data_IF_824497891332
#
_entry.id   IF_824497891332
#
_cell.length_a   1.000
_cell.length_b   1.000
_cell.length_c   1.000
_cell.angle_alpha   90.00
_cell.angle_beta   90.00
_cell.angle_gamma   90.00
#
_symmetry.space_group_name_H-M   'P 1'
#
loop_
_entity.id
_entity.type
_entity.pdbx_description
1 polymer ?
#
# COMPACT_ATOMS: atom_id res chain seq x y z
N UNK A 1 0.65 4.18 14.72
CA UNK A 1 0.82 4.46 13.53
C UNK A 1 -0.24 3.52 12.84
N UNK A 2 -0.87 4.31 11.79
CA UNK A 2 -2.34 3.64 10.99
C UNK A 2 -1.64 4.15 9.46
N UNK A 3 -1.89 2.73 8.59
CA UNK A 3 -0.92 2.14 7.50
C UNK A 3 -1.91 1.81 6.62
N UNK A 4 -3.02 2.89 5.61
CA UNK A 4 -3.67 2.27 4.68
C UNK A 4 -3.16 1.54 3.42
N UNK A 5 -2.99 0.28 2.71
CA UNK A 5 -3.32 -0.40 1.62
C UNK A 5 -4.55 -0.16 0.88
N UNK A 6 -4.45 0.60 -0.57
CA UNK A 6 -5.56 0.90 -1.37
C UNK A 6 -5.30 0.72 -2.80
N UNK A 7 -6.56 -0.12 -3.41
CA UNK A 7 -6.13 -0.59 -4.64
C UNK A 7 -7.47 -0.40 -5.46
N UNK A 8 -8.04 -0.49 -6.64
CA UNK A 8 -9.06 -0.06 -6.87
C UNK A 8 -10.32 -0.98 -6.46
N UNK A 9 -10.33 -2.12 -6.26
CA UNK A 9 -11.56 -2.72 -5.45
C UNK A 9 -11.50 -4.05 -4.49
N UNK A 10 -10.34 -3.72 -3.60
CA UNK A 10 -10.05 -4.30 -2.48
C UNK A 10 -10.03 -5.62 -2.61
N UNK A 11 -10.07 -6.37 -3.78
CA UNK A 11 -9.75 -8.20 -4.04
C UNK A 11 -8.73 -8.64 -4.19
N UNK A 12 -7.60 -8.15 -4.41
CA UNK A 12 -6.63 -8.90 -5.06
C UNK A 12 -5.43 -7.87 -4.63
N UNK A 13 -4.79 -7.04 -5.20
CA UNK A 13 -3.63 -7.00 -4.41
C UNK A 13 -3.27 -5.76 -3.18
N UNK A 14 -4.39 -5.03 -3.02
CA UNK A 14 -4.13 -4.77 -1.27
C UNK A 14 -4.58 -5.33 -0.46
N UNK A 15 -5.59 -6.42 -0.31
CA UNK A 15 -5.57 -7.80 0.84
C UNK A 15 -4.12 -7.80 0.79
N UNK A 16 -3.79 -8.62 -0.30
CA UNK A 16 -2.29 -9.06 -0.32
C UNK A 16 -1.19 -8.06 0.14
N UNK A 17 -0.96 -7.16 0.35
CA UNK A 17 -0.18 -6.55 0.46
C UNK A 17 -0.39 -6.10 2.23
N UNK A 18 -1.82 -5.94 2.45
CA UNK A 18 -2.24 -5.84 3.57
C UNK A 18 -1.31 -6.93 4.86
N UNK A 19 -1.96 -8.46 4.31
CA UNK A 19 -1.53 -9.59 4.96
C UNK A 19 0.21 -10.20 5.06
N UNK A 20 0.75 -9.50 3.84
CA UNK A 20 2.28 -9.34 3.79
C UNK A 20 3.15 -8.24 4.95
N UNK A 21 1.92 -7.02 4.77
CA UNK A 21 2.79 -6.03 5.86
C UNK A 21 2.46 -6.67 7.61
N UNK A 22 1.09 -6.80 8.10
CA UNK A 22 0.79 -7.52 9.23
C UNK A 22 1.93 -8.80 9.59
N UNK A 23 1.90 -9.82 8.34
CA UNK A 23 3.29 -10.22 8.68
C UNK A 23 4.72 -10.08 8.61
N UNK A 24 5.00 -8.64 7.84
CA UNK A 24 6.56 -8.62 8.30
C UNK A 24 6.68 -7.67 9.76
N UNK A 25 5.76 -6.79 9.98
CA UNK A 25 5.15 -5.98 11.24
C UNK A 25 4.70 -6.57 12.25
N UNK A 26 4.74 -8.09 12.20
CA UNK A 26 4.62 -9.03 13.71
C UNK A 26 5.29 -8.73 14.84
N UNK A 27 5.11 -8.40 16.08
CA UNK A 27 5.63 -8.28 17.19
C UNK A 27 6.26 -6.71 17.18
N UNK A 28 5.57 -5.97 16.25
CA UNK A 28 5.62 -4.16 16.59
C UNK A 28 4.59 -3.63 16.96
N UNK A 29 4.75 -3.19 18.19
CA UNK A 29 3.56 -2.63 18.63
C UNK A 29 3.22 -1.39 18.64
N UNK A 30 1.55 -0.98 18.19
CA UNK A 30 1.27 0.31 17.76
C UNK A 30 0.84 0.46 16.24
N UNK A 31 1.34 -0.25 15.28
CA UNK A 31 1.16 -0.03 14.16
C UNK A 31 -0.18 -1.26 13.86
N UNK A 32 -1.05 -0.37 12.53
CA UNK A 32 -2.21 -1.07 12.30
C UNK A 32 -2.55 -1.12 11.08
N UNK A 33 -2.51 -1.87 10.25
CA UNK A 33 -2.82 -2.34 9.04
C UNK A 33 -4.11 -2.59 8.19
N UNK A 34 -4.53 -1.35 7.35
CA UNK A 34 -5.61 -1.98 6.82
C UNK A 34 -5.54 -1.44 5.38
N UNK A 35 -6.62 -2.67 4.74
CA UNK A 35 -6.61 -2.14 3.37
C UNK A 35 -8.03 -1.42 2.88
N UNK A 36 -8.28 -0.92 1.26
CA UNK A 36 -9.72 -0.86 1.11
C UNK A 36 -9.34 -0.57 -0.44
N UNK A 37 -10.73 -0.45 -1.21
CA UNK A 37 -10.67 -0.02 -2.85
C UNK A 37 -11.22 1.50 -3.04
N UNK A 38 -10.91 1.98 -3.81
CA UNK A 38 -11.43 3.34 -4.23
C UNK A 38 -13.13 2.98 -4.52
N UNK A 39 -13.34 2.28 -5.35
CA UNK A 39 -14.44 1.89 -5.98
C UNK A 39 -15.03 0.93 -5.33
N UNK A 40 -14.57 -0.11 -3.97
CA UNK A 40 -15.16 -1.41 -3.33
C UNK A 40 -15.17 -2.23 -4.75
N UNK A 41 -15.53 -3.25 -4.74
CA UNK A 41 -15.63 -5.04 -5.37
C UNK A 41 -16.83 -5.88 -4.40
N UNK A 42 -17.26 -6.50 -5.38
CA UNK A 42 -17.93 -7.90 -4.94
C UNK A 42 -17.01 -8.63 -4.02
N UNK A 43 -15.65 -8.46 -3.79
CA UNK A 43 -15.02 -9.52 -2.66
C UNK A 43 -15.35 -11.24 -3.61
N UNK A 44 -15.01 -11.55 -4.60
CA UNK A 44 -15.05 -12.49 -4.90
C UNK A 44 -13.10 -13.16 -5.63
N UNK A 45 -12.72 -13.66 -4.83
CA UNK A 45 -11.04 -14.00 -5.31
C UNK A 45 -10.94 -14.72 -5.95
N UNK A 46 -10.60 -14.90 -7.31
CA UNK A 46 -10.58 -15.23 -8.81
C UNK A 46 -9.63 -17.16 -8.20
N UNK A 47 -9.85 -17.80 -8.69
CA UNK A 47 -9.46 -19.03 -8.57
C UNK A 47 -8.28 -19.20 -8.77
N UNK A 48 -7.27 -18.90 -9.85
CA UNK A 48 -6.26 -18.53 -9.91
C UNK A 48 -5.29 -17.92 -8.71
N UNK A 49 -6.04 -16.96 -8.05
CA UNK A 49 -5.29 -16.03 -7.38
C UNK A 49 -5.52 -17.36 -5.78
N UNK A 50 -6.54 -17.32 -5.53
CA UNK A 50 -6.52 -18.39 -4.64
C UNK A 50 -5.25 -19.71 -4.56
N UNK A 51 -4.96 -20.31 -5.49
CA UNK A 51 -3.85 -21.33 -6.23
C UNK A 51 -2.51 -20.51 -6.02
N UNK A 52 -2.60 -19.53 -6.47
CA UNK A 52 -1.25 -18.38 -6.24
C UNK A 52 -0.53 -18.23 -4.82
N UNK A 53 -2.06 -17.82 -4.09
CA UNK A 53 -1.90 -17.43 -2.23
C UNK A 53 -1.30 -19.40 -2.01
N UNK A 54 -2.16 -19.89 -2.19
CA UNK A 54 -1.62 -21.30 -1.39
C UNK A 54 -0.28 -21.63 -1.67
N UNK A 55 0.76 -21.59 -2.72
CA UNK A 55 1.59 -22.28 -3.39
C UNK A 55 2.76 -20.82 -2.58
N UNK A 56 2.65 -19.50 -2.39
CA UNK A 56 3.40 -18.32 -1.48
C UNK A 56 3.27 -18.57 0.04
N UNK A 57 1.80 -19.92 0.27
CA UNK A 57 2.14 -19.68 2.00
C UNK A 57 1.59 -18.72 2.58
N UNK A 58 0.51 -18.11 1.72
CA UNK A 58 -0.02 -16.76 2.70
C UNK A 58 -1.60 -17.23 2.39
N UNK A 59 -1.90 -16.54 3.62
CA UNK A 59 -3.71 -16.44 3.54
C UNK A 59 -3.95 -14.65 3.72
N UNK A 60 -4.83 -14.76 3.54
CA UNK A 60 -5.26 -12.67 3.42
C UNK A 60 -6.25 -12.66 5.06
N UNK A 61 -5.77 -11.44 5.83
CA UNK A 61 -6.42 -11.27 6.64
C UNK A 61 -7.86 -10.90 6.45
N UNK A 62 -7.88 -10.23 4.95
CA UNK A 62 -9.64 -9.78 4.95
C UNK A 62 -9.95 -9.55 3.27
N UNK A 63 -10.79 -10.02 2.95
CA UNK A 63 -11.31 -10.69 1.40
C UNK A 63 -12.46 -9.75 1.39
N UNK A 64 -13.06 -8.43 1.98
CA UNK A 64 -14.17 -7.96 2.25
C UNK A 64 -14.73 -6.99 0.76
N UNK A 65 -13.60 -6.84 0.09
CA UNK A 65 -14.11 -5.65 -1.15
C UNK A 65 -14.49 -4.37 -0.10
N UNK A 66 -14.04 -3.95 0.60
CA UNK A 66 -14.40 -2.60 1.45
C UNK A 66 -14.06 -2.05 0.87
N UNK A 67 -15.23 -0.57 0.84
CA UNK A 67 -14.50 0.65 -0.32
C UNK A 67 -13.86 1.61 0.90
N UNK A 68 -12.87 2.57 0.81
CA UNK A 68 -12.20 3.75 1.30
C UNK A 68 -14.04 4.58 2.06
N UNK A 69 -13.68 4.77 3.02
CA UNK A 69 -14.59 5.66 3.45
C UNK A 69 -14.03 6.89 4.12
N UNK A 70 -14.89 7.89 4.92
CA UNK A 70 -14.37 9.00 5.61
C UNK A 70 -14.08 8.70 6.89
N UNK A 71 -13.72 7.89 7.63
CA UNK A 71 -13.37 7.16 8.67
C UNK A 71 -12.14 6.53 8.40
N UNK A 72 -11.70 6.03 7.30
CA UNK A 72 -10.65 5.59 7.00
C UNK A 72 -9.67 6.99 6.43
N UNK A 73 -9.72 8.12 6.52
CA UNK A 73 -9.12 9.20 6.33
C UNK A 73 -8.17 9.75 7.17
N UNK A 74 -8.19 8.81 8.15
CA UNK A 74 -7.30 9.25 9.89
C UNK A 74 -5.84 8.48 9.59
N UNK A 75 -5.99 7.78 8.63
CA UNK A 75 -4.30 7.51 8.67
C UNK A 75 -2.94 7.86 8.55
N UNK A 76 -1.66 7.37 9.17
CA UNK A 76 -0.84 8.40 9.11
C UNK A 76 -0.19 8.55 7.48
N UNK A 77 -0.01 6.96 6.87
CA UNK A 77 0.34 6.65 5.30
C UNK A 77 -0.74 6.03 4.71
N UNK A 78 -0.71 6.31 3.99
CA UNK A 78 -1.53 5.66 2.54
C UNK A 78 -0.58 5.00 1.63
N UNK A 79 -0.70 3.56 1.39
CA UNK A 79 0.11 2.68 0.32
C UNK A 79 -0.63 2.20 -1.01
N UNK A 80 -0.77 3.38 -1.90
CA UNK A 80 -1.84 2.84 -3.25
C UNK A 80 -0.92 2.43 -4.51
N UNK A 81 -1.84 1.19 -5.39
CA UNK A 81 -1.39 0.15 -5.99
C UNK A 81 -1.03 0.52 -7.52
N UNK A 82 -1.57 1.97 -7.45
CA UNK A 82 -1.47 2.70 -8.99
C UNK A 82 -1.53 4.01 -8.43
N UNK A 83 -0.68 5.30 -9.28
CA UNK A 83 -0.77 6.44 -9.44
C UNK A 83 -2.39 7.05 -9.68
N UNK A 84 -3.30 6.04 -10.44
CA UNK A 84 -4.60 6.74 -10.90
C UNK A 84 -5.07 6.65 -9.86
N UNK A 85 -5.30 5.87 -9.59
CA UNK A 85 -5.54 5.22 -7.97
C UNK A 85 -5.51 6.26 -6.86
N UNK A 86 -4.33 7.07 -6.53
CA UNK A 86 -3.86 7.62 -5.54
C UNK A 86 -4.80 9.03 -6.14
N UNK A 87 -4.57 9.57 -7.92
CA UNK A 87 -4.95 10.60 -8.09
C UNK A 87 -6.30 11.11 -7.94
N UNK A 88 -7.23 9.54 -7.96
CA UNK A 88 -8.71 9.99 -7.76
C UNK A 88 -8.69 10.30 -6.40
N UNK A 89 -8.17 9.25 -5.41
CA UNK A 89 -8.46 9.62 -4.04
C UNK A 89 -8.11 11.15 -3.62
N UNK A 90 -7.28 11.98 -3.73
CA UNK A 90 -6.62 12.89 -3.64
C UNK A 90 -7.17 14.24 -4.05
N UNK A 91 -7.95 13.83 -5.53
CA UNK A 91 -8.93 15.01 -5.82
C UNK A 91 -9.93 15.20 -5.21
N UNK A 92 -10.50 13.70 -4.64
CA UNK A 92 -11.53 13.48 -3.81
C UNK A 92 -11.50 14.27 -2.57
N UNK A 93 -9.86 13.91 -2.12
CA UNK A 93 -9.92 14.20 -0.78
C UNK A 93 -7.86 15.23 -0.87
N UNK A 94 -7.80 16.16 -1.02
CA UNK A 94 -6.65 16.84 -1.48
C UNK A 94 -5.79 16.87 -0.03
N UNK A 95 -6.41 16.43 1.26
CA UNK A 95 -5.57 16.38 2.74
C UNK A 95 -4.91 15.12 2.42
N UNK A 96 -4.75 14.17 1.61
CA UNK A 96 -4.57 12.98 1.47
C UNK A 96 -2.88 13.03 1.15
N UNK A 97 -2.72 13.95 0.06
CA UNK A 97 -1.59 14.19 -0.36
C UNK A 97 -0.23 13.97 -0.04
N UNK A 98 0.25 15.32 1.47
CA UNK A 98 1.39 14.69 1.66
C UNK A 98 1.88 13.13 2.45
N UNK A 99 0.40 12.46 2.60
CA UNK A 99 0.80 11.23 2.94
C UNK A 99 -0.24 10.46 2.73
N UNK A 100 -0.20 10.27 0.52
CA UNK A 100 -0.36 9.27 0.15
C UNK A 100 0.91 8.71 -1.10
N UNK A 101 1.45 7.80 -0.68
CA UNK A 101 2.49 7.59 -2.07
C UNK A 101 1.60 6.45 -2.89
N UNK A 102 2.42 5.96 -4.06
CA UNK A 102 2.35 4.23 -4.16
C UNK A 102 3.15 4.06 -3.75
N UNK A 103 3.39 2.43 -3.50
CA UNK A 103 3.74 1.40 -2.44
C UNK A 103 5.31 1.66 -3.36
N UNK A 104 5.01 1.79 -4.99
CA UNK A 104 6.86 1.62 -4.91
C UNK A 104 7.31 2.73 -5.22
N UNK A 105 6.65 4.11 -5.14
CA UNK A 105 7.24 5.28 -5.43
C UNK A 105 7.71 5.52 -3.82
N UNK A 106 7.11 5.31 -2.62
CA UNK A 106 7.30 5.44 -1.11
C UNK A 106 8.83 4.54 -0.78
N UNK A 107 8.57 3.35 -1.41
CA UNK A 107 9.90 2.83 -1.15
C UNK A 107 11.09 3.36 -1.74
N UNK A 108 10.99 3.68 -3.10
CA UNK A 108 12.36 4.64 -3.85
C UNK A 108 12.55 5.10 -3.17
N UNK A 109 11.47 6.72 -2.75
CA UNK A 109 11.71 7.48 -1.89
C UNK A 109 12.34 7.66 -0.59
N UNK A 110 11.60 6.82 0.11
CA UNK A 110 11.81 6.93 1.50
C UNK A 110 13.57 6.13 1.70
N UNK A 111 14.13 5.08 0.32
CA UNK A 111 15.33 5.05 0.51
C UNK A 111 17.12 6.16 0.33
N UNK A 112 15.77 6.78 -0.36
CA UNK A 112 17.01 8.32 -0.93
C UNK A 112 17.23 9.01 0.05
N UNK A 113 15.91 8.90 1.33
CA UNK A 113 16.03 10.14 2.58
C UNK A 113 15.37 9.12 3.68
N UNK A 114 17.10 8.34 4.13
CA UNK A 114 16.62 7.54 5.14
C UNK A 114 15.82 8.22 6.39
N UNK A 115 15.08 7.38 6.95
CA UNK A 115 14.78 8.43 8.35
C UNK A 115 15.64 8.05 9.38
N UNK A 116 15.92 9.09 10.15
CA UNK A 116 16.33 10.04 11.50
C UNK A 116 15.74 9.77 12.89
N UNK A 117 15.16 8.32 13.20
CA UNK A 117 14.33 8.00 14.00
C UNK A 117 14.73 8.47 15.52
N UNK A 118 15.93 8.64 15.78
CA UNK A 118 16.28 9.58 17.06
C UNK A 118 16.30 11.18 17.29
N UNK A 119 15.88 11.59 16.70
CA UNK A 119 15.89 12.78 15.83
C UNK A 119 14.46 13.56 15.21
N UNK A 120 13.99 12.39 14.83
CA UNK A 120 12.83 13.09 14.15
C UNK A 120 11.24 12.17 14.36
N UNK A 121 10.09 12.76 14.38
CA UNK A 121 8.90 11.69 14.27
C UNK A 121 8.78 11.20 12.83
N UNK A 122 7.86 10.18 12.86
CA UNK A 122 7.58 9.56 11.22
C UNK A 122 6.56 10.72 10.71
N UNK A 123 6.07 11.40 11.14
CA UNK A 123 5.31 12.85 10.33
C UNK A 123 6.38 13.45 9.97
N UNK A 124 7.23 13.68 10.67
CA UNK A 124 8.37 15.12 9.75
C UNK A 124 9.25 14.25 8.84
N UNK A 125 9.85 13.29 9.13
CA UNK A 125 10.20 12.39 8.37
C UNK A 125 9.52 12.28 6.62
N UNK A 126 8.05 11.84 6.80
CA UNK A 126 7.15 11.95 6.03
C UNK A 126 7.14 13.35 5.04
N UNK A 127 7.14 14.20 5.66
CA UNK A 127 7.22 15.20 5.09
C UNK A 127 8.46 15.92 4.46
N UNK A 128 9.42 14.68 4.60
CA UNK A 128 11.08 15.34 4.12
C UNK A 128 10.76 14.28 2.44
N UNK A 129 9.72 12.95 2.58
CA UNK A 129 9.84 12.30 1.68
C UNK A 129 8.60 12.98 0.89
N UNK A 130 7.39 13.25 1.07
CA UNK A 130 6.71 13.78 0.33
C UNK A 130 7.26 15.55 -0.43
N UNK A 131 8.08 15.91 0.27
CA UNK A 131 9.16 17.35 -0.15
C UNK A 131 9.64 16.91 -1.75
N UNK A 132 9.92 15.92 -1.98
CA UNK A 132 10.49 15.68 -3.08
C UNK A 132 9.84 15.29 -4.11
N UNK A 133 8.67 15.68 -4.10
CA UNK A 133 7.51 15.16 -4.92
C UNK A 133 7.06 16.55 -5.65
N UNK A 134 6.68 16.18 -6.99
CA UNK A 134 5.74 17.78 -7.65
C UNK A 134 4.72 17.31 -8.13
N UNK A 135 3.57 18.24 -8.22
CA UNK A 135 2.29 18.01 -8.44
C UNK A 135 2.19 17.09 -9.53
N UNK A 136 2.57 17.76 -10.79
CA UNK A 136 2.82 17.14 -12.02
C UNK A 136 2.65 15.86 -12.10
N UNK A 137 3.63 15.08 -10.93
CA UNK A 137 4.07 13.73 -11.36
C UNK A 137 2.43 12.73 -11.07
N UNK A 138 1.82 13.44 -10.90
CA UNK A 138 0.28 13.03 -10.32
C UNK A 138 -0.51 12.61 -11.86
N UNK A 139 -0.07 13.56 -12.60
CA UNK A 139 -1.08 13.68 -13.81
C UNK A 139 -0.17 13.08 -14.87
N UNK A 140 0.96 11.86 -14.84
CA UNK A 140 1.65 11.60 -15.79
C UNK A 140 1.15 9.97 -16.30
N UNK A 141 0.90 9.66 -16.86
CA UNK A 141 0.68 8.08 -17.64
C UNK A 141 1.97 7.46 -16.90
N UNK A 142 2.73 7.58 -16.17
CA UNK A 142 4.19 6.48 -16.61
C UNK A 142 3.57 5.59 -15.06
N UNK A 143 3.93 4.09 -15.85
CA UNK A 143 3.22 3.37 -14.58
C UNK A 143 4.39 2.35 -14.16
N UNK A 144 5.32 3.12 -14.17
CA UNK A 144 6.98 2.34 -13.17
C UNK A 144 6.59 2.66 -11.84
N UNK A 145 5.94 2.95 -11.45
CA UNK A 145 5.68 3.45 -9.81
C UNK A 145 3.96 2.60 -9.19
N UNK A 146 3.82 1.82 -10.53
CA UNK A 146 2.72 0.74 -10.19
C UNK A 146 2.69 -0.71 -10.06
N UNK A 147 1.99 -0.94 -9.23
CA UNK A 147 2.13 -2.62 -9.10
C UNK A 147 1.00 -3.13 -9.90
N UNK A 148 1.53 -3.94 -10.91
CA UNK A 148 0.44 -4.35 -12.28
C UNK A 148 -0.58 -5.57 -11.46
N UNK A 149 -1.81 -5.11 -11.93
CA UNK A 149 -3.08 -5.78 -11.80
C UNK A 149 -3.43 -6.87 -12.73
N UNK A 150 -3.22 -8.43 -12.42
CA UNK A 150 -3.57 -9.27 -13.22
C UNK A 150 -4.79 -9.09 -13.59
N UNK A 151 -5.87 -8.01 -13.22
CA UNK A 151 -7.40 -8.26 -13.35
C UNK A 151 -7.98 -9.64 -12.70
N UNK A 152 -9.51 -9.98 -13.16
CA UNK A 152 -9.80 -10.90 -13.16
C UNK A 152 -9.93 -12.09 -13.79
N UNK A 153 -8.82 -11.90 -14.28
CA UNK A 153 -9.11 -12.93 -15.65
C UNK A 153 -7.29 -13.24 -15.99
N UNK A 154 -6.65 -12.77 -14.36
CA UNK A 154 -5.11 -13.17 -14.89
C UNK A 154 -5.15 -14.58 -14.43
N UNK A 155 -3.91 -15.35 -14.88
CA UNK A 155 -3.47 -16.64 -14.30
C UNK A 155 -2.82 -16.60 -13.32
N UNK A 156 -2.47 -17.91 -12.94
CA UNK A 156 -1.74 -18.29 -11.92
C UNK A 156 -0.21 -17.74 -11.67
N UNK A 157 0.65 -17.26 -13.37
CA UNK A 157 1.47 -16.90 -13.41
C UNK A 157 1.83 -15.16 -13.00
N UNK A 158 0.44 -15.04 -13.66
CA UNK A 158 0.27 -13.53 -13.24
C UNK A 158 0.17 -12.87 -11.98
N UNK A 159 -0.53 -13.81 -11.46
CA UNK A 159 -0.86 -13.71 -9.81
C UNK A 159 0.51 -14.06 -8.83
N UNK A 160 1.37 -14.67 -9.58
CA UNK A 160 2.19 -15.08 -8.17
C UNK A 160 3.57 -14.54 -8.66
N UNK A 161 3.78 -13.68 -9.37
CA UNK A 161 4.27 -12.55 -9.90
C UNK A 161 4.03 -11.06 -9.13
N UNK A 162 2.66 -11.19 -9.29
CA UNK A 162 1.89 -10.20 -8.23
C UNK A 162 2.31 -10.00 -6.94
N UNK A 163 2.00 -11.39 -6.48
CA UNK A 163 2.89 -11.89 -4.63
C UNK A 163 4.24 -11.54 -4.70
N UNK A 164 5.29 -12.19 -5.84
CA UNK A 164 6.23 -11.85 -5.17
C UNK A 164 7.19 -10.39 -5.34
N UNK A 165 6.40 -9.80 -6.29
CA UNK A 165 6.44 -8.49 -6.10
C UNK A 165 5.86 -7.45 -5.13
N UNK A 166 4.63 -7.52 -4.59
CA UNK A 166 4.37 -7.29 -2.87
C UNK A 166 5.12 -7.83 -1.85
N UNK A 167 5.73 -9.40 -2.05
CA UNK A 167 6.51 -9.78 -1.11
C UNK A 167 7.49 -8.54 -0.52
N UNK A 168 8.36 -8.20 -1.70
CA UNK A 168 9.93 -7.72 -1.80
C UNK A 168 9.15 -6.15 -1.30
N UNK A 169 7.82 -5.73 -1.56
CA UNK A 169 7.38 -4.14 -1.33
C UNK A 169 7.31 -4.18 -0.12
N UNK A 170 6.64 -4.99 0.00
CA UNK A 170 6.00 -5.02 2.07
C UNK A 170 7.34 -5.36 3.40
N UNK A 171 8.22 -5.94 2.21
CA UNK A 171 9.33 -6.34 3.11
C UNK A 171 10.08 -4.56 3.19
N UNK A 172 10.45 -3.93 2.48
CA UNK A 172 11.18 -3.02 2.42
C UNK A 172 10.15 -1.88 3.22
N UNK A 173 8.96 -1.73 3.27
CA UNK A 173 7.92 -0.69 3.19
C UNK A 173 7.76 -1.02 5.52
N UNK A 174 7.61 -2.42 5.47
CA UNK A 174 7.88 -2.31 7.02
C UNK A 174 9.18 -2.72 7.25
N UNK A 175 10.23 -2.30 7.09
CA UNK A 175 11.66 -1.86 7.54
C UNK A 175 11.73 -0.33 7.86
N UNK A 176 10.58 0.29 6.51
CA UNK A 176 10.43 1.65 7.01
C UNK A 176 9.52 2.55 8.20
N UNK A 177 8.64 1.36 8.49
CA UNK A 177 7.68 1.17 9.29
C UNK A 177 7.92 1.32 11.32
N UNK A 178 9.21 -0.05 11.30
CA UNK A 178 9.88 -0.36 11.87
C UNK A 178 10.35 0.77 13.25
N UNK A 179 10.57 0.76 14.03
CA UNK A 179 11.58 1.53 14.82
C UNK A 179 11.22 2.72 15.84
N UNK A 180 10.07 3.63 14.95
CA UNK A 180 9.84 4.85 15.24
C UNK A 180 9.28 4.78 17.00
N UNK A 181 9.42 5.57 17.87
CA UNK A 181 9.00 5.73 19.06
C UNK A 181 7.33 6.02 19.14
N UNK A 182 7.42 5.18 20.18
CA UNK A 182 5.86 5.42 20.19
C UNK A 182 5.42 6.73 20.95
N UNK A 183 4.50 6.85 20.53
CA UNK A 183 4.02 8.78 21.06
C UNK A 183 2.92 8.22 22.17
#
# INVERSE_FOLDING_TARGET
MRVGVICFANTCRSPVAESLLVRFLAGEDGIEVFSRGVAGGPGSTPEAMLQALTQNGLSLVSVSGEQLVNDDLNADLYLFMERSILREAVVRNPSMWPKSFTMREFARRAQLNPPERDSETFAEWLAVVHSTRRREELLGTDSEDDVRDPGLGGDLEAFSAMISELELLSHRVAQLLTGWPSK
#
